data_IF_997048627134
#
_entry.id   IF_997048627134
#
_cell.length_a   1.000
_cell.length_b   1.000
_cell.length_c   1.000
_cell.angle_alpha   90.00
_cell.angle_beta   90.00
_cell.angle_gamma   90.00
#
_symmetry.space_group_name_H-M   'P 1'
#
loop_
_entity.id
_entity.type
_entity.pdbx_description
1 polymer ?
#
# COMPACT_ATOMS: atom_id res chain seq x y z
N UNK A 1 -32.36 12.36 -5.39
CA UNK A 1 -32.10 13.82 -5.30
C UNK A 1 -30.58 13.85 -4.17
N UNK A 2 -29.91 14.36 -5.53
CA UNK A 2 -28.48 14.24 -5.10
C UNK A 2 -28.23 15.43 -4.23
N UNK A 3 -27.51 15.15 -3.11
CA UNK A 3 -27.03 16.37 -1.95
C UNK A 3 -25.94 16.97 -2.69
N UNK A 4 -26.01 18.24 -3.21
CA UNK A 4 -24.93 19.16 -3.61
C UNK A 4 -24.40 19.72 -2.52
N UNK A 5 -22.66 19.46 -2.50
CA UNK A 5 -22.04 19.89 -1.37
C UNK A 5 -22.08 21.30 -1.82
N UNK A 6 -21.63 22.61 -1.02
CA UNK A 6 -21.58 23.65 -1.07
C UNK A 6 -20.30 24.50 -2.12
N UNK A 7 -19.40 23.67 -2.09
CA UNK A 7 -18.68 23.87 -2.61
C UNK A 7 -17.74 23.28 -3.93
N UNK A 8 -19.25 23.01 -4.59
CA UNK A 8 -18.69 22.48 -6.38
C UNK A 8 -18.07 20.64 -6.32
N UNK A 9 -17.95 19.68 -5.22
CA UNK A 9 -17.26 19.06 -5.19
C UNK A 9 -17.80 17.93 -6.55
N UNK A 10 -17.29 17.20 -7.15
CA UNK A 10 -17.83 15.94 -7.82
C UNK A 10 -18.16 15.15 -6.65
N UNK A 11 -19.40 14.21 -6.88
CA UNK A 11 -19.67 13.15 -6.08
C UNK A 11 -19.05 12.30 -6.92
N UNK A 12 -17.85 11.48 -6.20
CA UNK A 12 -17.23 10.59 -6.51
C UNK A 12 -18.13 9.06 -6.35
N UNK A 13 -18.25 8.21 -7.68
CA UNK A 13 -18.84 6.77 -7.56
C UNK A 13 -18.25 6.09 -6.36
N UNK A 14 -19.67 5.77 -5.71
CA UNK A 14 -19.55 5.65 -3.92
C UNK A 14 -19.82 5.84 -2.86
N UNK A 15 -19.54 7.46 -3.18
CA UNK A 15 -20.40 8.49 -1.76
C UNK A 15 -18.88 8.90 -1.30
N UNK A 16 -17.50 8.85 -1.70
CA UNK A 16 -16.93 8.96 -0.69
C UNK A 16 -16.13 10.42 -0.78
N UNK A 17 -16.76 10.85 0.84
CA UNK A 17 -16.51 12.33 1.44
C UNK A 17 -14.95 12.37 1.62
N UNK A 18 -13.95 13.42 1.38
CA UNK A 18 -12.85 13.50 1.48
C UNK A 18 -12.90 14.11 3.46
N UNK A 19 -12.06 13.89 4.38
CA UNK A 19 -12.71 13.75 5.62
C UNK A 19 -11.12 15.61 5.32
N UNK A 20 -11.47 16.20 6.91
CA UNK A 20 -10.07 17.23 6.51
C UNK A 20 -8.75 16.82 6.48
N UNK A 21 -8.64 15.77 7.54
CA UNK A 21 -6.59 15.31 7.02
C UNK A 21 -7.02 13.84 6.78
N UNK A 22 -5.93 13.04 6.50
CA UNK A 22 -5.54 11.83 5.67
C UNK A 22 -4.26 11.26 6.58
N UNK A 23 -4.03 10.27 7.02
CA UNK A 23 -2.16 9.90 7.44
C UNK A 23 -2.12 9.34 6.15
N UNK A 24 -0.46 9.42 5.84
CA UNK A 24 -0.13 9.19 4.79
C UNK A 24 1.80 9.01 5.37
N UNK A 25 2.15 8.05 4.09
CA UNK A 25 3.72 7.87 3.94
C UNK A 25 3.90 8.07 2.94
N UNK A 26 5.53 8.71 3.03
CA UNK A 26 6.10 9.57 1.91
C UNK A 26 7.55 8.51 1.59
N UNK A 27 7.54 7.89 0.58
CA UNK A 27 8.74 6.69 0.12
C UNK A 27 9.57 7.22 -0.88
N UNK A 28 11.02 7.37 -0.94
CA UNK A 28 11.82 8.19 -1.65
C UNK A 28 12.88 6.51 -2.22
N UNK A 29 12.38 7.27 -3.68
CA UNK A 29 13.74 6.29 -4.22
C UNK A 29 14.25 6.98 -5.02
N UNK A 30 15.57 6.22 -5.55
CA UNK A 30 16.23 7.11 -6.64
C UNK A 30 15.99 6.39 -7.57
N UNK A 31 15.93 7.34 -9.05
CA UNK A 31 15.01 6.88 -10.19
C UNK A 31 15.98 7.73 -10.98
N UNK A 32 16.54 7.03 -12.26
CA UNK A 32 18.02 7.99 -12.98
C UNK A 32 18.56 9.09 -12.27
N UNK A 33 19.23 9.14 -11.14
CA UNK A 33 20.03 10.05 -10.68
C UNK A 33 18.86 11.04 -9.95
N UNK A 34 18.03 10.98 -9.90
CA UNK A 34 17.11 12.34 -8.95
C UNK A 34 16.33 11.29 -7.99
N UNK A 35 15.75 12.18 -6.95
CA UNK A 35 14.58 11.23 -5.77
C UNK A 35 13.53 11.41 -7.01
N UNK A 36 12.40 10.24 -6.55
CA UNK A 36 11.54 10.24 -6.68
C UNK A 36 10.27 10.12 -5.39
N UNK A 37 9.80 10.86 -5.07
CA UNK A 37 8.58 10.88 -4.21
C UNK A 37 7.34 10.39 -4.00
N UNK A 38 6.43 9.23 -3.84
CA UNK A 38 5.42 8.60 -3.69
C UNK A 38 5.02 8.57 -2.46
N UNK A 39 4.02 9.73 -1.84
CA UNK A 39 2.92 9.54 -1.02
C UNK A 39 1.76 9.11 -1.48
N UNK A 40 1.37 8.07 -0.01
CA UNK A 40 0.41 7.51 -0.34
C UNK A 40 -0.01 8.20 0.94
N UNK A 41 -1.65 8.51 1.33
CA UNK A 41 -2.52 8.77 2.25
C UNK A 41 -3.57 7.71 2.61
N UNK A 42 -4.18 7.40 3.75
CA UNK A 42 -4.78 6.47 3.81
C UNK A 42 -6.03 6.73 4.62
N UNK A 43 -7.11 6.15 4.23
CA UNK A 43 -8.57 6.77 5.84
C UNK A 43 -8.20 5.87 7.09
N UNK A 44 -9.21 5.85 7.64
CA UNK A 44 -8.93 5.21 9.43
C UNK A 44 -8.84 3.92 9.20
N UNK A 45 -9.29 3.42 8.13
CA UNK A 45 -9.67 1.65 8.25
C UNK A 45 -8.23 1.13 7.22
N UNK A 46 -7.38 2.23 7.20
CA UNK A 46 -6.07 2.08 6.56
C UNK A 46 -5.69 2.02 5.02
N UNK A 47 -7.08 1.85 4.38
CA UNK A 47 -7.49 2.07 2.90
C UNK A 47 -6.49 2.97 1.90
N UNK A 48 -5.81 3.16 1.40
CA UNK A 48 -5.25 3.83 0.36
C UNK A 48 -6.19 4.78 -0.37
N UNK A 49 -6.52 5.88 -0.03
CA UNK A 49 -7.34 6.80 -0.83
C UNK A 49 -6.52 8.09 -1.30
N UNK A 50 -5.26 8.37 -1.50
CA UNK A 50 -4.83 9.42 -2.15
C UNK A 50 -3.34 9.15 -2.62
N UNK A 51 -2.99 9.66 -3.80
CA UNK A 51 -1.41 9.17 -4.29
C UNK A 51 -1.00 10.56 -4.65
N UNK A 52 0.33 10.94 -4.36
CA UNK A 52 1.18 12.06 -5.13
C UNK A 52 2.36 11.58 -5.16
N UNK A 53 2.81 12.14 -6.42
CA UNK A 53 3.92 11.91 -6.81
C UNK A 53 4.67 13.38 -7.31
N UNK A 54 6.18 12.82 -7.12
CA UNK A 54 6.68 14.28 -7.06
C UNK A 54 8.02 13.60 -7.31
N UNK A 55 8.94 14.76 -8.55
CA UNK A 55 10.30 14.60 -8.60
C UNK A 55 11.13 14.97 -8.62
N UNK A 56 12.35 15.11 -8.43
CA UNK A 56 13.43 16.56 -7.53
C UNK A 56 13.55 17.10 -8.92
N UNK A 57 14.28 16.17 -10.20
CA UNK A 57 14.46 16.62 -11.31
C UNK A 57 13.58 16.47 -12.47
N UNK A 58 12.80 17.03 -13.33
CA UNK A 58 12.12 16.47 -13.76
C UNK A 58 11.28 17.98 -14.69
N UNK A 59 11.07 17.79 -15.88
CA UNK A 59 10.39 18.56 -17.10
C UNK A 59 9.50 18.77 -16.52
N UNK A 60 8.32 19.73 -16.87
CA UNK A 60 7.10 20.52 -16.80
C UNK A 60 6.36 19.59 -17.26
N UNK A 61 6.54 19.12 -18.59
CA UNK A 61 5.57 18.08 -19.24
C UNK A 61 5.61 16.31 -18.10
N UNK A 62 6.66 16.19 -17.69
CA UNK A 62 7.00 14.66 -17.11
C UNK A 62 5.95 15.35 -15.53
N UNK A 63 6.05 16.59 -14.72
CA UNK A 63 5.39 16.95 -13.71
C UNK A 63 3.82 16.86 -13.96
N UNK A 64 3.46 17.35 -14.78
CA UNK A 64 2.03 17.13 -15.30
C UNK A 64 1.34 15.85 -15.75
N UNK A 65 2.41 14.92 -16.29
CA UNK A 65 1.77 13.69 -16.21
C UNK A 65 2.13 12.82 -14.76
N UNK A 66 3.29 12.84 -13.97
CA UNK A 66 3.04 12.40 -12.67
C UNK A 66 1.66 12.94 -12.00
N UNK A 67 1.61 14.03 -12.11
CA UNK A 67 0.13 15.19 -11.01
C UNK A 67 -1.10 14.23 -12.07
N UNK A 68 -1.29 14.32 -13.30
CA UNK A 68 -2.75 13.39 -14.02
C UNK A 68 -2.56 12.12 -13.32
N UNK A 69 -1.58 11.35 -13.65
CA UNK A 69 -1.65 10.03 -12.79
C UNK A 69 -1.91 10.11 -11.09
N UNK A 70 -1.47 10.61 -10.70
CA UNK A 70 -1.51 10.41 -9.11
C UNK A 70 -2.86 10.83 -8.63
N UNK A 71 -3.61 12.14 -9.64
CA UNK A 71 -5.33 12.02 -10.02
C UNK A 71 -6.06 11.02 -10.17
N UNK A 72 -5.47 10.56 -11.20
CA UNK A 72 -6.24 9.62 -11.44
C UNK A 72 -6.48 7.94 -10.89
N UNK A 73 -5.36 8.03 -10.12
CA UNK A 73 -5.02 6.82 -9.17
C UNK A 73 -5.89 7.14 -7.81
N UNK A 74 -6.11 8.15 -7.41
CA UNK A 74 -6.55 8.99 -6.20
C UNK A 74 -8.09 8.80 -6.68
N UNK A 75 -8.37 9.33 -7.76
CA UNK A 75 -10.19 8.74 -8.04
C UNK A 75 -10.57 7.43 -8.19
N UNK A 76 -9.50 7.06 -8.51
CA UNK A 76 -10.16 5.20 -8.57
C UNK A 76 -10.18 4.65 -7.39
N UNK A 77 -9.01 5.28 -6.57
CA UNK A 77 -9.34 4.33 -4.98
C UNK A 77 -10.15 5.24 -4.47
N UNK A 78 -10.76 6.19 -4.75
CA UNK A 78 -12.04 6.77 -3.68
C UNK A 78 -13.59 6.45 -3.92
N UNK A 79 -13.10 5.67 -5.66
CA UNK A 79 -14.51 5.04 -6.28
C UNK A 79 -14.27 3.81 -5.45
N UNK A 80 -13.73 2.65 -4.76
CA UNK A 80 -13.82 1.87 -4.19
C UNK A 80 -12.45 0.78 -5.14
N UNK A 81 -12.30 0.88 -6.39
CA UNK A 81 -11.51 0.77 -6.88
C UNK A 81 -10.37 -0.66 -6.14
N UNK A 82 -10.83 -1.85 -6.60
CA UNK A 82 -9.57 -2.76 -5.96
C UNK A 82 -8.68 -2.18 -6.11
N UNK A 83 -7.12 -2.31 -4.71
CA UNK A 83 -6.33 -1.69 -4.63
C UNK A 83 -5.48 -3.11 -5.15
N UNK A 84 -6.02 -4.09 -5.45
CA UNK A 84 -4.78 -5.20 -6.38
C UNK A 84 -5.08 -4.95 -7.60
N UNK A 85 -6.59 -4.53 -8.12
CA UNK A 85 -6.35 -3.99 -9.75
C UNK A 85 -5.60 -3.13 -10.05
N UNK A 86 -5.22 -1.85 -9.08
CA UNK A 86 -4.61 -0.53 -9.80
C UNK A 86 -2.80 -1.35 -9.41
N UNK A 87 -2.38 -1.83 -8.42
CA UNK A 87 -1.42 -2.33 -8.42
C UNK A 87 -0.99 -3.44 -9.92
N UNK A 88 -2.01 -4.78 -10.20
CA UNK A 88 -1.89 -5.36 -11.66
C UNK A 88 -1.72 -4.51 -12.73
N UNK A 89 -2.27 -3.44 -12.84
CA UNK A 89 -2.50 -2.86 -14.04
C UNK A 89 -1.05 -1.73 -14.39
N UNK A 90 -0.56 -1.49 -13.16
CA UNK A 90 0.67 -0.74 -12.86
C UNK A 90 2.29 -1.18 -13.12
N UNK A 91 2.01 -2.46 -12.02
CA UNK A 91 3.28 -3.56 -12.26
C UNK A 91 4.07 -4.12 -13.28
N UNK A 92 5.69 -3.62 -13.50
CA UNK A 92 5.86 -4.23 -14.70
C UNK A 92 6.01 -3.20 -16.06
N UNK A 93 5.12 -2.22 -15.98
CA UNK A 93 5.31 -1.39 -16.60
C UNK A 93 6.98 -1.02 -16.50
N UNK A 94 7.61 -1.11 -17.92
CA UNK A 94 9.06 -0.81 -17.87
C UNK A 94 9.33 0.80 -18.94
N UNK A 95 10.49 1.45 -18.50
CA UNK A 95 11.40 2.23 -19.48
C UNK A 95 12.51 1.35 -19.60
N UNK A 96 13.88 2.09 -20.06
CA UNK A 96 14.94 1.34 -21.03
C UNK A 96 15.91 1.26 -19.34
N UNK A 97 15.92 2.03 -18.64
CA UNK A 97 16.34 1.79 -17.23
C UNK A 97 15.72 1.88 -16.12
N UNK A 98 15.90 0.32 -15.35
CA UNK A 98 15.83 -0.19 -14.54
C UNK A 98 16.66 0.59 -13.33
N UNK A 99 16.11 1.20 -12.79
CA UNK A 99 16.97 1.33 -10.94
C UNK A 99 16.76 0.11 -10.04
N UNK A 100 17.39 0.59 -8.76
CA UNK A 100 17.91 -0.86 -8.11
C UNK A 100 17.53 0.15 -6.84
N UNK A 101 16.21 -0.38 -6.40
CA UNK A 101 15.84 0.10 -4.74
C UNK A 101 16.34 -0.59 -3.41
N UNK A 102 17.50 -0.06 -2.58
CA UNK A 102 17.67 -1.06 -1.39
C UNK A 102 16.38 -1.02 -0.27
N UNK A 103 16.02 -1.82 0.06
CA UNK A 103 14.68 -2.57 1.07
C UNK A 103 15.63 -3.05 2.42
N UNK A 104 15.01 -3.37 3.68
CA UNK A 104 15.21 -3.93 4.48
C UNK A 104 15.57 -5.73 4.16
N UNK A 105 14.52 -6.21 3.11
CA UNK A 105 14.94 -7.17 2.85
C UNK A 105 15.89 -7.67 1.71
N UNK A 106 16.42 -6.66 1.10
CA UNK A 106 17.10 -6.80 -0.18
C UNK A 106 16.98 -5.60 -1.37
N UNK A 107 17.49 -5.87 -2.65
CA UNK A 107 17.20 -4.92 -3.34
C UNK A 107 16.09 -5.24 -4.71
N UNK A 108 15.22 -4.57 -4.73
CA UNK A 108 13.95 -4.89 -5.95
C UNK A 108 14.09 -3.30 -7.22
N UNK A 109 13.92 -3.87 -8.59
CA UNK A 109 14.34 -3.68 -9.60
C UNK A 109 12.64 -2.52 -9.61
N UNK A 110 13.60 -1.10 -9.91
CA UNK A 110 12.34 -0.49 -9.95
C UNK A 110 12.33 0.27 -11.25
N UNK A 111 11.44 -0.24 -11.84
CA UNK A 111 11.41 -0.16 -14.01
C UNK A 111 10.82 1.26 -14.44
N UNK A 112 10.00 1.37 -13.57
CA UNK A 112 9.34 2.83 -14.00
C UNK A 112 8.60 3.84 -12.86
N UNK A 113 8.24 4.72 -13.34
CA UNK A 113 7.55 5.60 -11.91
C UNK A 113 6.00 4.77 -12.02
N UNK A 114 5.31 4.48 -12.99
CA UNK A 114 4.44 3.26 -12.69
C UNK A 114 4.60 2.31 -11.63
N UNK A 115 5.66 1.38 -12.06
CA UNK A 115 6.27 0.42 -11.12
C UNK A 115 6.29 0.50 -9.87
N UNK A 116 6.99 1.66 -9.77
CA UNK A 116 7.24 2.54 -8.38
C UNK A 116 6.30 2.66 -7.38
N UNK A 117 4.80 2.50 -7.93
CA UNK A 117 3.39 3.22 -7.05
C UNK A 117 2.93 1.86 -6.77
N UNK A 118 3.27 1.15 -8.12
CA UNK A 118 2.82 -0.66 -7.34
C UNK A 118 3.62 -1.41 -6.76
N UNK A 119 4.72 -0.95 -6.44
CA UNK A 119 5.24 -1.15 -4.94
C UNK A 119 5.18 -0.83 -3.96
N UNK A 120 5.04 0.61 -3.51
CA UNK A 120 4.37 1.61 -2.62
C UNK A 120 2.81 1.11 -2.35
N UNK A 121 2.44 0.88 -3.28
CA UNK A 121 0.40 0.66 -3.26
C UNK A 121 0.54 -1.28 -2.52
N UNK A 122 1.46 -2.23 -2.88
CA UNK A 122 1.37 -3.13 -2.70
C UNK A 122 2.09 -2.97 -1.10
N UNK A 123 3.00 -2.42 -0.39
CA UNK A 123 3.30 -2.41 0.74
C UNK A 123 2.39 -1.75 1.23
N UNK A 124 1.97 -0.94 1.74
CA UNK A 124 1.18 -0.06 1.94
C UNK A 124 -0.15 -0.67 2.71
N UNK A 125 -0.67 -1.76 1.49
CA UNK A 125 -2.01 -2.33 1.30
C UNK A 125 -1.40 -3.53 2.28
N UNK A 126 -0.17 -4.15 2.32
CA UNK A 126 -0.01 -5.63 3.07
C UNK A 126 0.69 -4.53 4.98
N UNK A 127 0.11 -3.71 5.14
CA UNK A 127 0.19 -2.98 6.30
C UNK A 127 -1.65 -3.51 6.98
N UNK A 128 -1.72 -4.77 7.06
CA UNK A 128 -2.57 -5.06 8.30
C UNK A 128 -1.85 -4.60 9.33
N UNK A 129 -3.47 -4.22 10.07
CA UNK A 129 -2.61 -4.00 11.37
C UNK A 129 -2.12 -5.22 11.71
N UNK A 130 -0.92 -5.41 12.46
CA UNK A 130 -0.10 -5.75 13.17
C UNK A 130 -0.84 -6.35 14.32
N UNK A 131 -1.59 -7.79 13.76
CA UNK A 131 -1.91 -8.57 14.55
C UNK A 131 -0.74 -8.72 15.52
N UNK A 132 -0.71 -7.99 16.85
CA UNK A 132 0.27 -8.61 18.05
C UNK A 132 0.56 -9.50 17.70
N UNK A 133 1.47 -10.35 17.12
CA UNK A 133 2.58 -11.37 17.52
C UNK A 133 1.77 -11.72 18.81
N UNK A 134 0.29 -12.12 19.27
CA UNK A 134 0.25 -12.94 20.87
C UNK A 134 1.33 -13.84 20.99
N UNK A 135 2.25 -13.08 21.48
CA UNK A 135 3.44 -14.55 21.49
C UNK A 135 2.46 -15.88 21.85
N UNK A 136 2.40 -16.38 20.94
CA UNK A 136 1.74 -17.83 21.04
C UNK A 136 2.20 -18.52 22.63
N UNK A 137 1.54 -19.42 22.98
CA UNK A 137 2.04 -19.79 24.08
C UNK A 137 3.70 -20.77 23.77
N UNK A 138 4.07 -21.03 24.58
CA UNK A 138 4.98 -21.86 24.43
C UNK A 138 4.57 -23.38 24.33
N UNK A 139 5.22 -24.08 22.98
CA UNK A 139 4.87 -25.46 22.90
C UNK A 139 5.59 -26.00 23.40
N UNK A 140 5.00 -26.91 24.38
CA UNK A 140 5.44 -27.91 25.67
C UNK A 140 6.11 -29.01 24.64
N UNK A 141 5.77 -29.58 23.52
CA UNK A 141 6.45 -30.57 22.69
C UNK A 141 8.03 -29.95 22.06
N UNK A 142 8.24 -28.66 21.29
CA UNK A 142 8.90 -27.98 20.51
C UNK A 142 9.53 -26.78 21.41
N UNK A 143 9.24 -25.97 22.01
CA UNK A 143 9.65 -24.88 22.76
C UNK A 143 9.03 -23.73 22.23
N UNK A 144 8.90 -23.93 20.91
CA UNK A 144 8.78 -22.25 20.13
C UNK A 144 6.93 -21.91 20.78
N UNK A 145 7.25 -20.69 20.29
CA UNK A 145 6.31 -19.85 21.01
C UNK A 145 5.26 -19.70 19.83
N UNK A 146 4.81 -20.72 19.39
CA UNK A 146 3.83 -20.89 18.14
C UNK A 146 2.02 -21.83 18.25
N UNK A 147 2.09 -21.68 19.71
CA UNK A 147 0.54 -22.74 20.21
C UNK A 147 -0.41 -21.34 19.58
N UNK A 148 -1.60 -21.97 18.77
CA UNK A 148 -2.79 -21.23 18.68
C UNK A 148 -3.97 -22.01 19.59
N UNK A 149 -5.00 -21.55 20.13
CA UNK A 149 -6.35 -21.96 20.32
C UNK A 149 -6.83 -22.06 19.40
N UNK A 150 -8.02 -23.06 18.98
CA UNK A 150 -8.76 -23.57 18.07
C UNK A 150 -9.97 -24.54 18.29
N UNK A 151 -10.83 -23.84 18.37
CA UNK A 151 -12.44 -24.32 18.78
C UNK A 151 -11.94 -25.73 19.98
N UNK A 152 -11.35 -25.17 21.03
CA UNK A 152 -10.96 -25.64 22.11
C UNK A 152 -9.95 -26.73 22.26
N UNK A 153 -9.35 -26.98 21.17
CA UNK A 153 -7.71 -27.33 21.23
C UNK A 153 -6.82 -26.54 21.15
N UNK A 154 -5.55 -26.61 21.39
CA UNK A 154 -3.96 -26.23 21.54
C UNK A 154 -3.82 -27.02 19.97
N UNK A 155 -3.11 -26.05 18.90
CA UNK A 155 -1.71 -26.67 17.90
C UNK A 155 -1.05 -25.68 17.95
N UNK A 156 0.32 -26.48 17.95
CA UNK A 156 1.41 -25.64 17.45
C UNK A 156 1.77 -25.45 16.13
N UNK A 157 2.17 -24.28 14.98
CA UNK A 157 2.05 -23.98 13.69
C UNK A 157 3.57 -24.63 13.51
N UNK A 158 4.55 -24.96 14.42
CA UNK A 158 5.71 -25.33 14.41
C UNK A 158 5.98 -26.66 14.01
N UNK A 159 5.56 -27.38 15.14
CA UNK A 159 5.89 -28.97 15.15
C UNK A 159 4.18 -29.41 14.60
N UNK A 160 3.40 -29.18 14.67
CA UNK A 160 2.21 -29.37 14.32
C UNK A 160 1.52 -30.59 15.65
N UNK A 161 2.15 -30.30 16.76
CA UNK A 161 1.57 -30.87 18.02
C UNK A 161 0.21 -30.50 18.26
N UNK A 162 -1.04 -31.02 18.50
CA UNK A 162 -2.23 -31.20 18.88
C UNK A 162 -2.51 -31.66 20.13
N UNK A 163 -3.56 -30.76 20.86
CA UNK A 163 -3.92 -31.16 22.13
C UNK A 163 -5.46 -30.98 22.54
N UNK A 164 -6.05 -31.37 22.30
CA UNK A 164 -7.64 -31.07 23.31
C UNK A 164 -8.03 -31.83 24.22
N UNK A 165 -8.39 -31.04 25.20
CA UNK A 165 -8.93 -31.62 26.32
C UNK A 165 -9.88 -32.16 26.80
#
# INVERSE_FOLDING_TARGET
>A
EGTETLDGGHVLPGGYTRPEYLEGKTYRFTYNNSGLFITINKDEDGIPKEVFIERGKSGDEEKAAYEGMGRLISIALQSNLDVKSIIKTLRGIQTRNVAWHQTKNGSIPIRSVPDAIAHVLSDSSHNEPKVEESKGEKCNNCGEHAVIHSEGCMKCLSCSYSSCG
#
